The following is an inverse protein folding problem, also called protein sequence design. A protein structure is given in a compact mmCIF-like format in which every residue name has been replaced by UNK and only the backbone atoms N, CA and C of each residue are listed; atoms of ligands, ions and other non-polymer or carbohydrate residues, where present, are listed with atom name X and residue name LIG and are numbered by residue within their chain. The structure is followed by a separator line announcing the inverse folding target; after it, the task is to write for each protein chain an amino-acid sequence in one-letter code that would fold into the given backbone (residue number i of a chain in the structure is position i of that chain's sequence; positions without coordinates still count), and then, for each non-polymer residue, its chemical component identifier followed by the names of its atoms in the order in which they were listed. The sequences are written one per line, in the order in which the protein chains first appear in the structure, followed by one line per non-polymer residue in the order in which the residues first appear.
data_IF_161045176233
#
_entry.id   IF_161045176233
#
_cell.length_a   1.000
_cell.length_b   1.000
_cell.length_c   1.000
_cell.angle_alpha   90.00
_cell.angle_beta   90.00
_cell.angle_gamma   90.00
#
_symmetry.space_group_name_H-M   'P 1'
#
loop_
_entity.id
_entity.type
_entity.pdbx_description
1 polymer ?
#
# COMPACT_ATOMS: atom_id res chain seq x y z
N UNK A 1 12.03 14.41 13.01
CA UNK A 1 13.34 13.32 12.54
C UNK A 1 12.45 11.88 13.12
N UNK A 2 12.16 12.43 14.68
CA UNK A 2 10.96 10.55 14.92
C UNK A 2 10.06 10.95 14.45
N UNK A 3 9.55 12.07 14.24
CA UNK A 3 8.11 12.14 14.08
C UNK A 3 8.15 11.36 12.35
N UNK A 4 8.35 11.83 11.71
CA UNK A 4 8.43 11.60 10.17
C UNK A 4 8.68 10.16 9.94
N UNK A 5 9.55 8.97 10.64
CA UNK A 5 9.75 7.49 10.55
C UNK A 5 7.95 6.92 11.02
N UNK A 6 7.38 7.44 12.47
CA UNK A 6 6.11 6.86 12.26
C UNK A 6 5.19 6.81 11.34
N UNK A 7 5.60 8.43 10.77
CA UNK A 7 4.66 8.76 9.89
C UNK A 7 4.67 7.48 8.36
N UNK A 8 6.05 7.17 8.07
CA UNK A 8 6.50 6.66 6.69
C UNK A 8 6.11 5.29 7.64
N UNK A 9 5.90 4.44 8.76
CA UNK A 9 5.75 3.66 9.00
C UNK A 9 4.28 3.18 9.16
N UNK A 10 3.53 4.12 9.92
CA UNK A 10 2.27 4.26 9.43
C UNK A 10 1.54 3.88 8.46
N UNK A 11 2.26 4.36 7.46
CA UNK A 11 1.89 4.00 5.34
C UNK A 11 2.63 2.78 5.27
N UNK A 12 3.60 2.49 5.70
CA UNK A 12 3.72 1.15 5.07
C UNK A 12 3.44 -0.10 5.79
N UNK A 13 2.18 -1.23 4.71
CA UNK A 13 1.80 -2.26 4.57
C UNK A 13 2.74 -3.05 6.28
N UNK A 14 3.49 -3.09 6.03
CA UNK A 14 4.60 -3.83 7.30
C UNK A 14 4.69 -3.39 8.30
N UNK A 15 4.61 -1.86 8.86
CA UNK A 15 4.71 -1.47 9.33
C UNK A 15 6.04 -1.48 10.69
N UNK A 16 7.08 -1.24 9.69
CA UNK A 16 8.55 -2.26 10.35
C UNK A 16 9.38 -1.32 9.46
N UNK A 17 10.39 -1.40 10.06
CA UNK A 17 11.59 -0.56 9.13
C UNK A 17 11.91 -1.47 8.53
N UNK A 18 12.84 -1.07 7.38
CA UNK A 18 12.83 -2.07 5.97
C UNK A 18 14.69 -2.47 6.49
N UNK A 19 14.71 -3.81 6.82
CA UNK A 19 15.58 -4.32 6.40
C UNK A 19 16.98 -5.06 5.06
N UNK A 20 17.97 -4.52 5.43
CA UNK A 20 19.26 -5.35 4.37
C UNK A 20 18.44 -6.65 3.59
N UNK A 21 17.60 -6.99 4.08
CA UNK A 21 17.73 -8.78 3.53
C UNK A 21 16.48 -8.51 2.62
N UNK A 22 15.54 -7.47 2.75
CA UNK A 22 14.27 -7.03 1.88
C UNK A 22 15.13 -6.50 0.45
N UNK A 23 16.25 -5.94 0.23
CA UNK A 23 16.96 -5.79 -0.91
C UNK A 23 17.81 -6.62 -1.55
N UNK A 24 17.80 -7.71 -0.37
CA UNK A 24 19.21 -8.46 -1.27
C UNK A 24 18.74 -9.86 -1.90
N UNK A 25 17.53 -10.05 -1.76
CA UNK A 25 16.62 -11.19 -2.46
C UNK A 25 16.64 -10.84 -3.71
N UNK A 26 16.12 -9.46 -4.38
CA UNK A 26 15.83 -8.56 -5.46
C UNK A 26 17.07 -8.76 -6.28
N UNK A 27 18.35 -8.08 -5.52
CA UNK A 27 19.33 -7.94 -6.11
C UNK A 27 20.52 -9.19 -6.64
N UNK A 28 19.79 -10.07 -5.94
CA UNK A 28 20.22 -11.96 -6.17
C UNK A 28 19.57 -12.14 -6.90
N UNK A 29 18.73 -11.97 -7.40
CA UNK A 29 17.64 -12.49 -8.42
C UNK A 29 18.42 -11.37 -10.06
N UNK A 30 18.40 -10.05 -9.68
CA UNK A 30 18.69 -9.57 -10.64
C UNK A 30 20.26 -9.85 -11.35
N UNK A 31 20.86 -10.62 -10.89
CA UNK A 31 22.00 -11.06 -11.26
C UNK A 31 22.09 -12.87 -11.96
N UNK A 32 20.90 -13.19 -11.56
CA UNK A 32 20.65 -14.75 -12.36
C UNK A 32 20.45 -14.24 -13.44
N UNK A 33 20.76 -15.35 -14.40
CA UNK A 33 20.45 -15.39 -16.05
C UNK A 33 18.86 -15.17 -15.98
N UNK A 34 18.23 -15.51 -15.19
CA UNK A 34 16.56 -15.28 -15.57
C UNK A 34 16.27 -14.07 -15.77
N UNK A 35 16.69 -12.94 -15.06
CA UNK A 35 16.78 -11.90 -15.33
C UNK A 35 17.63 -10.81 -16.44
N UNK A 36 18.06 -11.72 -17.28
CA UNK A 36 18.51 -11.12 -18.85
C UNK A 36 17.82 -10.19 -19.31
N UNK A 37 16.50 -10.29 -19.04
CA UNK A 37 15.46 -9.42 -20.29
C UNK A 37 15.35 -7.99 -19.69
N UNK A 38 15.77 -8.14 -18.14
CA UNK A 38 15.41 -7.06 -17.15
C UNK A 38 16.43 -5.92 -17.60
N UNK A 39 16.06 -4.77 -18.34
CA UNK A 39 17.21 -4.02 -18.52
C UNK A 39 16.34 -2.87 -18.74
N UNK A 40 17.39 -1.53 -17.89
CA UNK A 40 16.19 -0.01 -18.09
C UNK A 40 15.04 0.41 -16.50
N UNK A 41 14.89 -1.39 -16.31
CA UNK A 41 13.46 -0.97 -15.35
C UNK A 41 13.87 -0.65 -13.98
N UNK A 42 13.17 0.32 -13.09
CA UNK A 42 13.26 0.36 -11.89
C UNK A 42 12.52 -0.46 -10.82
N UNK A 43 12.88 -1.33 -10.08
CA UNK A 43 12.43 -2.42 -9.09
C UNK A 43 12.12 -1.63 -7.86
N UNK A 44 10.73 -0.75 -7.68
CA UNK A 44 10.75 -0.50 -6.31
C UNK A 44 10.89 -1.37 -4.72
N UNK A 45 11.24 -1.80 -4.02
CA UNK A 45 11.20 -2.32 -3.22
C UNK A 45 11.45 -1.68 -1.62
N UNK A 46 9.93 -1.97 -1.42
CA UNK A 46 10.08 -0.72 -0.30
C UNK A 46 8.38 -1.37 0.93
N UNK A 47 8.52 -2.79 0.51
CA UNK A 47 7.32 -3.77 1.64
C UNK A 47 6.02 -2.88 0.70
N UNK A 48 5.51 -2.10 -0.15
CA UNK A 48 4.04 -1.84 -0.69
C UNK A 48 4.42 -0.20 0.01
N UNK A 49 5.02 0.44 0.20
CA UNK A 49 4.91 1.68 0.53
C UNK A 49 4.30 2.51 -0.77
N UNK A 50 4.99 2.46 -1.71
CA UNK A 50 4.98 3.31 -2.93
C UNK A 50 3.34 3.08 -3.32
N UNK A 51 2.42 1.86 -2.97
CA UNK A 51 0.94 1.55 -3.44
C UNK A 51 0.34 2.46 -2.34
N UNK A 52 0.67 2.55 -0.87
CA UNK A 52 -0.35 2.80 -0.05
C UNK A 52 0.03 4.48 0.75
N UNK A 53 1.21 4.66 0.12
CA UNK A 53 1.73 6.05 0.36
C UNK A 53 0.99 7.30 -0.93
N UNK A 54 1.38 6.45 -2.18
CA UNK A 54 1.08 7.67 -3.26
C UNK A 54 -0.60 7.86 -3.87
N UNK A 55 -1.28 7.09 -3.35
CA UNK A 55 -3.05 6.35 -3.75
C UNK A 55 -3.74 7.60 -2.75
N UNK A 56 -3.72 8.58 -2.97
CA UNK A 56 -4.61 9.35 -2.35
C UNK A 56 -5.96 9.09 -2.03
N UNK A 57 -6.66 8.48 -1.43
CA UNK A 57 -8.09 8.04 -0.81
C UNK A 57 -8.74 9.50 -1.64
N UNK A 58 -8.66 9.38 -2.73
CA UNK A 58 -9.80 10.28 -3.44
C UNK A 58 -10.81 10.18 -2.68
N UNK A 59 -11.55 10.59 -1.52
CA UNK A 59 -12.59 10.72 -1.13
C UNK A 59 -13.76 10.22 -1.88
N UNK A 60 -14.57 9.74 -2.64
CA UNK A 60 -15.72 9.69 -2.15
C UNK A 60 -16.45 9.88 -1.30
N UNK A 61 -16.56 11.01 -1.31
CA UNK A 61 -17.45 11.73 -0.10
C UNK A 61 -19.19 11.05 -0.96
N UNK A 62 -19.38 9.95 -0.28
CA UNK A 62 -20.57 9.18 -0.84
C UNK A 62 -21.14 8.09 -0.32
N UNK A 63 -22.24 8.69 0.77
CA UNK A 63 -23.22 7.99 0.97
C UNK A 63 -22.76 7.21 2.41
N UNK A 64 -22.93 7.40 3.59
CA UNK A 64 -22.85 6.24 4.74
C UNK A 64 -23.72 5.05 4.43
N UNK A 65 -23.43 4.00 4.40
CA UNK A 65 -24.17 2.52 4.10
C UNK A 65 -25.15 2.44 5.40
N UNK A 66 -25.24 3.32 6.68
CA UNK A 66 -26.41 3.25 7.49
C UNK A 66 -27.55 4.01 7.35
N UNK A 67 -27.99 4.72 6.45
CA UNK A 67 -29.28 5.31 5.96
C UNK A 67 -29.97 4.29 5.17
N UNK A 68 -29.86 2.70 4.95
CA UNK A 68 -30.73 2.41 4.06
C UNK A 68 -31.35 1.07 4.74
N UNK A 69 -31.41 1.06 6.14
CA UNK A 69 -32.21 0.05 7.13
C UNK A 69 -33.40 0.86 7.69
N UNK A 70 -33.88 2.25 7.27
CA UNK A 70 -34.28 2.62 8.07
C UNK A 70 -35.57 2.95 6.99
N UNK A 71 -35.57 2.47 5.63
CA UNK A 71 -36.40 2.52 4.35
C UNK A 71 -37.42 1.89 4.76
N UNK A 72 -37.40 0.92 4.91
CA UNK A 72 -38.51 -0.50 5.02
C UNK A 72 -39.21 -0.85 6.04
N UNK A 73 -39.22 0.23 7.04
CA UNK A 73 -39.78 -0.11 8.60
C UNK A 73 -41.07 1.21 8.43
N UNK A 74 -40.84 1.75 6.90
CA UNK A 74 -42.30 3.06 6.66
C UNK A 74 -43.56 2.33 6.04
N UNK A 75 -43.43 0.97 5.20
CA UNK A 75 -44.57 0.29 4.65
C UNK A 75 -45.12 -0.39 5.41
N UNK A 76 -45.89 -0.61 6.57
CA UNK A 76 -47.17 -1.17 7.12
C UNK A 76 -47.97 -0.05 7.52
N UNK A 77 -48.64 0.31 6.86
CA UNK A 77 -49.81 1.17 7.42
C UNK A 77 -50.54 1.38 6.49
#
# INVERSE_FOLDING_TARGET
MKDDLARSLSRTPSCRPGEPSDVSSVVAFLCFPAASYITGQVVCVDRGHTITGFYQRRMIKGKKMRDLRLAWIGLSF
#
